data_IF_623522470769
#
_entry.id   IF_623522470769
#
_cell.length_a   1.000
_cell.length_b   1.000
_cell.length_c   1.000
_cell.angle_alpha   90.00
_cell.angle_beta   90.00
_cell.angle_gamma   90.00
#
_symmetry.space_group_name_H-M   'P 1'
#
loop_
_entity.id
_entity.type
_entity.pdbx_description
1 polymer ?
#
# COMPACT_ATOMS: atom_id res chain seq x y z
N UNK A 1 -11.80 -15.68 0.62
CA UNK A 1 -10.01 -15.59 0.78
C UNK A 1 -9.20 -14.94 1.01
N UNK A 2 -7.94 -15.04 1.36
CA UNK A 2 -7.04 -14.66 2.27
C UNK A 2 -6.78 -13.38 1.92
N UNK A 3 -6.17 -12.39 2.81
CA UNK A 3 -6.04 -11.18 2.65
C UNK A 3 -4.64 -10.94 1.76
N UNK A 4 -3.75 -11.70 1.82
CA UNK A 4 -3.01 -11.75 0.66
C UNK A 4 -3.23 -11.95 -0.74
N UNK A 5 -4.38 -12.89 -0.45
CA UNK A 5 -4.27 -13.31 -2.05
C UNK A 5 -5.41 -11.93 -2.39
N UNK A 6 -6.31 -11.18 -1.49
CA UNK A 6 -6.87 -9.77 -1.69
C UNK A 6 -5.97 -9.12 -2.62
N UNK A 7 -4.51 -8.50 -1.52
CA UNK A 7 -3.98 -7.86 -1.90
C UNK A 7 -3.09 -8.33 -3.76
N UNK A 8 -2.75 -9.61 -3.75
CA UNK A 8 -2.31 -10.13 -5.05
C UNK A 8 -3.40 -9.95 -6.33
N UNK A 9 -4.88 -10.15 -6.26
CA UNK A 9 -5.14 -10.22 -7.21
C UNK A 9 -5.97 -8.69 -7.66
N UNK A 10 -6.34 -8.11 -6.75
CA UNK A 10 -7.08 -6.69 -6.45
C UNK A 10 -6.33 -5.50 -6.48
N UNK A 11 -4.82 -5.65 -6.25
CA UNK A 11 -3.62 -4.44 -5.97
C UNK A 11 -2.46 -4.44 -6.63
N UNK A 12 -1.94 -5.93 -6.62
CA UNK A 12 -0.94 -6.05 -7.38
C UNK A 12 -0.80 -5.63 -9.20
N UNK A 13 -1.77 -6.26 -9.85
CA UNK A 13 -1.74 -6.31 -10.75
C UNK A 13 -2.08 -4.98 -11.39
N UNK A 14 -2.99 -3.90 -10.77
CA UNK A 14 -2.91 -2.37 -11.44
C UNK A 14 -1.70 -1.85 -11.14
N UNK A 15 -1.14 -1.83 -9.95
CA UNK A 15 0.28 -1.05 -9.57
C UNK A 15 1.07 -1.99 -10.52
N UNK A 16 1.30 -3.13 -11.15
CA UNK A 16 2.18 -3.64 -12.02
C UNK A 16 1.91 -2.54 -13.52
N UNK A 17 0.39 -2.58 -13.95
CA UNK A 17 -0.36 -2.26 -15.42
C UNK A 17 0.24 -0.16 -14.94
N UNK A 18 0.01 0.05 -13.71
CA UNK A 18 0.51 1.62 -13.98
C UNK A 18 1.99 2.10 -14.14
N UNK A 19 2.80 0.81 -13.15
CA UNK A 19 4.20 0.98 -13.60
C UNK A 19 4.93 0.65 -14.91
N UNK A 20 4.27 -0.49 -15.72
CA UNK A 20 4.68 -0.25 -16.87
C UNK A 20 4.35 0.67 -17.89
N UNK A 21 2.95 1.44 -17.81
CA UNK A 21 2.93 2.42 -18.31
C UNK A 21 3.64 3.42 -18.59
N UNK A 22 3.74 4.06 -17.20
CA UNK A 22 4.91 4.83 -16.69
C UNK A 22 6.25 4.68 -16.93
N UNK A 23 6.98 3.94 -17.13
CA UNK A 23 8.00 2.98 -17.52
C UNK A 23 8.05 3.43 -19.35
N UNK A 24 7.01 3.01 -19.61
CA UNK A 24 6.86 3.08 -21.35
C UNK A 24 7.06 4.77 -21.59
N UNK A 25 6.56 5.25 -20.96
CA UNK A 25 6.24 6.61 -21.20
C UNK A 25 7.52 7.53 -20.47
N UNK A 26 8.34 6.88 -19.99
CA UNK A 26 9.53 7.02 -19.25
C UNK A 26 9.38 8.36 -18.28
N UNK A 27 8.28 8.49 -17.38
CA UNK A 27 7.88 9.34 -16.63
C UNK A 27 7.96 8.83 -14.81
N UNK A 28 8.66 7.49 -15.07
CA UNK A 28 8.86 7.14 -13.80
C UNK A 28 10.69 7.71 -12.93
N UNK A 29 10.57 8.35 -12.19
CA UNK A 29 11.80 9.34 -12.02
C UNK A 29 12.06 9.25 -10.49
N UNK A 30 13.33 9.26 -10.28
CA UNK A 30 13.63 9.11 -9.24
C UNK A 30 12.81 10.44 -7.76
N UNK A 31 12.62 11.41 -8.37
CA UNK A 31 11.41 12.26 -7.34
C UNK A 31 10.27 11.41 -7.12
N UNK A 32 9.94 10.91 -8.51
CA UNK A 32 8.30 10.10 -7.84
C UNK A 32 8.47 9.06 -7.06
N UNK A 33 9.81 8.22 -6.99
CA UNK A 33 10.48 7.27 -6.05
C UNK A 33 10.17 7.27 -4.85
N UNK A 34 10.96 8.37 -4.48
CA UNK A 34 11.41 8.99 -3.02
C UNK A 34 9.97 10.21 -2.76
N UNK A 35 9.25 10.33 -3.64
CA UNK A 35 7.89 10.78 -2.93
C UNK A 35 7.05 9.83 -2.26
N UNK A 36 6.93 8.88 -3.41
CA UNK A 36 6.27 7.18 -2.80
C UNK A 36 6.74 6.82 -2.23
N UNK A 37 8.33 6.57 -1.50
CA UNK A 37 8.94 5.75 -0.30
C UNK A 37 8.43 6.52 1.21
N UNK A 38 8.75 8.17 1.14
CA UNK A 38 8.56 8.96 1.64
C UNK A 38 6.90 8.73 2.32
N UNK A 39 5.93 9.18 1.45
CA UNK A 39 4.73 8.71 1.59
C UNK A 39 4.26 7.19 2.54
N UNK A 40 4.77 6.49 2.16
CA UNK A 40 5.03 5.00 2.23
C UNK A 40 5.15 5.18 3.63
N UNK A 41 6.07 5.74 4.18
CA UNK A 41 6.95 5.79 5.44
C UNK A 41 5.78 6.32 6.38
N UNK A 42 5.50 7.20 6.18
CA UNK A 42 4.73 8.34 6.61
C UNK A 42 3.43 7.96 6.98
N UNK A 43 2.91 6.93 6.26
CA UNK A 43 1.55 6.14 5.85
C UNK A 43 1.74 4.83 7.16
N UNK A 44 2.65 4.23 7.23
CA UNK A 44 3.07 2.93 7.71
C UNK A 44 2.93 3.79 9.33
N UNK A 45 4.05 5.24 9.65
CA UNK A 45 4.19 5.32 10.75
C UNK A 45 3.42 5.72 11.52
N UNK A 46 2.25 6.72 10.99
CA UNK A 46 1.43 6.95 11.37
C UNK A 46 -0.31 6.16 11.35
N UNK A 47 -0.26 5.67 10.90
CA UNK A 47 -1.77 4.66 10.87
C UNK A 47 -1.63 3.61 11.26
N UNK A 48 -0.58 3.09 11.45
CA UNK A 48 -0.03 1.65 12.47
C UNK A 48 -0.54 1.88 13.72
N UNK A 49 0.44 2.80 14.09
CA UNK A 49 -0.10 2.25 15.93
C UNK A 49 -1.36 3.08 16.36
N UNK A 50 -2.52 3.55 15.56
CA UNK A 50 -4.10 3.52 15.46
C UNK A 50 -4.88 2.33 15.09
N UNK A 51 -4.43 1.57 14.43
CA UNK A 51 -4.50 0.45 13.83
C UNK A 51 -4.52 -0.57 15.21
N UNK A 52 -2.94 -0.84 15.83
CA UNK A 52 -2.36 -1.65 17.07
C UNK A 52 -3.78 -1.04 18.05
N UNK A 53 -3.94 0.15 18.13
CA UNK A 53 -4.80 0.83 19.30
C UNK A 53 -6.71 0.37 19.05
N UNK A 54 -7.17 0.08 18.06
CA UNK A 54 -8.62 -0.41 17.95
C UNK A 54 -8.34 -1.53 18.02
N UNK A 55 -7.29 -2.54 17.38
CA UNK A 55 -7.75 -4.28 17.84
C UNK A 55 -7.19 -4.38 19.13
N UNK A 56 -6.47 -3.46 20.05
CA UNK A 56 -5.97 -3.04 21.57
C UNK A 56 -7.10 -3.50 22.07
N UNK A 57 -8.24 -2.34 21.85
CA UNK A 57 -9.56 -2.03 22.42
C UNK A 57 -10.68 -2.53 21.98
N UNK A 58 -10.65 -3.87 20.95
CA UNK A 58 -11.31 -4.63 20.80
C UNK A 58 -12.44 -4.24 20.24
N UNK A 59 -12.22 -2.85 19.24
CA UNK A 59 -13.28 -2.54 18.21
C UNK A 59 -13.16 -3.01 16.65
N UNK A 60 -12.09 -3.35 16.70
CA UNK A 60 -11.62 -4.49 15.72
C UNK A 60 -10.89 -5.68 15.75
N UNK A 61 -11.89 -6.56 14.66
CA UNK A 61 -10.73 -7.86 15.15
C UNK A 61 -10.78 -8.33 13.78
N UNK A 62 -9.77 -9.47 13.17
CA UNK A 62 -9.46 -9.91 11.86
C UNK A 62 -10.21 -11.50 12.58
N UNK A 63 -10.78 -12.05 11.47
CA UNK A 63 -11.34 -13.37 11.76
C UNK A 63 -9.78 -14.56 11.76
N UNK A 64 -10.32 -15.59 12.75
CA UNK A 64 -9.02 -16.38 12.71
C UNK A 64 -8.69 -17.40 11.23
N UNK A 65 -7.31 -17.16 11.08
CA UNK A 65 -7.29 -18.49 9.58
C UNK A 65 -7.59 -17.32 8.32
N UNK A 66 -7.84 -16.05 8.65
CA UNK A 66 -7.40 -14.76 6.93
C UNK A 66 -6.62 -14.13 7.45
N UNK A 67 -5.74 -14.28 8.08
CA UNK A 67 -3.79 -13.71 8.46
C UNK A 67 -3.76 -15.17 8.24
N UNK A 68 -2.23 -14.64 7.50
CA UNK A 68 -1.45 -15.80 7.41
C UNK A 68 -0.20 -15.42 8.08
N UNK A 69 0.12 -13.79 8.00
CA UNK A 69 1.51 -13.39 8.89
C UNK A 69 1.98 -13.30 10.08
N UNK A 70 2.93 -13.15 10.04
CA UNK A 70 3.66 -12.47 11.86
C UNK A 70 2.58 -11.10 11.68
N UNK A 71 2.20 -10.99 12.91
CA UNK A 71 1.49 -9.69 13.55
C UNK A 71 2.85 -8.95 14.16
N UNK A 72 3.18 -7.65 14.05
CA UNK A 72 3.80 -6.52 14.58
C UNK A 72 2.83 -5.90 15.10
N UNK A 73 3.21 -5.97 16.58
CA UNK A 73 2.03 -5.72 17.81
C UNK A 73 1.13 -7.03 17.33
N UNK A 74 0.16 -6.09 17.13
CA UNK A 74 -1.39 -6.98 17.29
C UNK A 74 -2.04 -6.73 15.56
N UNK A 75 -1.17 -5.91 14.51
CA UNK A 75 -1.62 -6.09 13.28
C UNK A 75 -1.09 -6.63 12.21
N UNK A 76 -1.75 -7.52 11.47
CA UNK A 76 -1.11 -8.84 10.53
C UNK A 76 -0.10 -7.98 9.68
N UNK A 77 0.92 -8.54 8.99
CA UNK A 77 2.09 -7.81 8.64
C UNK A 77 1.49 -7.62 6.83
N UNK A 78 0.12 -8.30 7.00
CA UNK A 78 -0.28 -8.27 5.41
C UNK A 78 -1.16 -6.42 5.56
N UNK A 79 -1.29 -6.33 6.87
CA UNK A 79 -2.11 -4.40 6.76
C UNK A 79 -0.63 -3.80 6.42
N UNK A 80 0.36 -4.01 6.88
CA UNK A 80 1.69 -2.91 6.16
C UNK A 80 1.92 -3.16 5.44
N UNK A 81 1.45 -4.03 4.59
CA UNK A 81 1.78 -4.14 3.00
C UNK A 81 0.34 -3.30 1.78
N UNK A 82 -0.14 -3.82 2.74
CA UNK A 82 -2.07 -2.62 2.25
C UNK A 82 -1.28 -1.33 2.16
N UNK A 83 -0.85 -0.65 3.05
CA UNK A 83 -0.59 0.46 3.27
C UNK A 83 0.52 1.39 2.32
N UNK A 84 1.42 0.30 2.33
CA UNK A 84 2.83 0.95 0.98
C UNK A 84 1.65 0.44 -0.35
N UNK A 85 1.23 -0.28 -0.66
CA UNK A 85 0.50 -0.65 -1.99
C UNK A 85 -0.43 0.54 -2.57
N UNK A 86 -1.29 0.50 -1.35
CA UNK A 86 -2.23 1.81 -1.61
C UNK A 86 -1.20 3.18 -1.81
N UNK A 87 -0.44 3.40 -1.64
CA UNK A 87 0.30 4.80 -1.47
C UNK A 87 1.01 4.03 -2.75
N UNK A 88 1.65 3.87 -3.31
CA UNK A 88 2.31 3.22 -4.30
C UNK A 88 1.27 2.92 -5.91
N UNK A 89 -0.21 2.69 -5.62
CA UNK A 89 -1.34 2.73 -6.14
C UNK A 89 -1.66 4.50 -6.64
N UNK A 90 -2.21 4.90 -5.62
CA UNK A 90 -2.58 6.00 -5.71
C UNK A 90 -1.53 6.62 -6.24
N UNK A 91 0.29 7.04 -5.69
CA UNK A 91 1.48 7.33 -6.41
C UNK A 91 0.96 7.97 -7.83
N UNK A 92 1.16 6.10 -8.15
CA UNK A 92 1.39 6.03 -9.60
C UNK A 92 0.17 6.48 -10.34
N UNK A 93 -0.63 6.10 -10.09
CA UNK A 93 -2.21 6.98 -11.06
C UNK A 93 -2.38 8.27 -10.72
N UNK A 94 -1.63 9.05 -9.80
CA UNK A 94 -1.19 10.64 -9.92
C UNK A 94 -0.59 11.10 -10.67
N UNK A 95 0.75 10.35 -10.66
CA UNK A 95 1.65 10.88 -11.45
C UNK A 95 1.14 10.35 -13.47
N UNK A 96 0.17 9.31 -13.58
CA UNK A 96 -0.47 8.93 -14.84
C UNK A 96 -1.40 10.10 -15.01
N UNK A 97 -2.34 10.40 -14.04
CA UNK A 97 -3.22 11.91 -14.65
C UNK A 97 -2.13 12.88 -14.30
N UNK A 98 -1.54 13.39 -13.89
CA UNK A 98 -0.60 14.62 -13.61
C UNK A 98 0.22 15.19 -15.21
N UNK A 99 -0.60 15.60 -16.43
CA UNK A 99 0.31 15.60 -17.33
C UNK A 99 0.93 17.01 -17.64
N UNK A 100 1.14 17.87 -16.55
CA UNK A 100 1.58 18.90 -16.37
C UNK A 100 2.91 19.07 -16.82
N UNK A 101 3.49 18.49 -17.39
CA UNK A 101 5.14 18.33 -17.92
C UNK A 101 5.61 18.52 -19.57
N UNK A 102 4.61 19.33 -19.94
CA UNK A 102 4.76 19.81 -21.14
C UNK A 102 4.83 21.23 -21.48
#
# INVERSE_FOLDING_TARGET
MTYRRFLQVFVVPPILALAAVLAIQRRLTRRVGLAVGATSAIAVLYTGPWDSLIIRKGVWSYPPGRVLGPTIGKVPIEEYAFFVLQVLLTGLLTRLLNRRDR
#
